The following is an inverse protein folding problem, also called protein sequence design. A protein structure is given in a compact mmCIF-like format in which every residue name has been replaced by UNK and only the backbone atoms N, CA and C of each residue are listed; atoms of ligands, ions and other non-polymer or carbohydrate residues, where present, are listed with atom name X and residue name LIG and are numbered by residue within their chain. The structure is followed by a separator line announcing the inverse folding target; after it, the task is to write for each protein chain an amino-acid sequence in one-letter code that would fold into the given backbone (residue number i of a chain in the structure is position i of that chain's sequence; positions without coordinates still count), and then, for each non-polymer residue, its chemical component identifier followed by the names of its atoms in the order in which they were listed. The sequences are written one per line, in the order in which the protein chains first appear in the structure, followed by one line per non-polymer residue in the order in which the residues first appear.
data_IF_337148874169
#
_entry.id   IF_337148874169
#
_cell.length_a   1.000
_cell.length_b   1.000
_cell.length_c   1.000
_cell.angle_alpha   90.00
_cell.angle_beta   90.00
_cell.angle_gamma   90.00
#
_symmetry.space_group_name_H-M   'P 1'
#
loop_
_entity.id
_entity.type
_entity.pdbx_description
1 polymer ?
#
# COMPACT_ATOMS: atom_id res chain seq x y z
N UNK A 1 -29.68 -5.35 -39.59
CA UNK A 1 -28.51 -5.60 -40.29
C UNK A 1 -27.86 -4.14 -40.22
N UNK A 2 -26.76 -3.43 -39.50
CA UNK A 2 -26.49 -2.26 -39.79
C UNK A 2 -25.24 -2.33 -40.66
N UNK A 3 -26.07 -1.24 -41.75
CA UNK A 3 -24.82 -0.96 -42.69
C UNK A 3 -23.80 -0.20 -42.09
N UNK A 4 -22.48 -0.98 -42.37
CA UNK A 4 -21.03 -0.53 -42.01
C UNK A 4 -20.40 0.26 -42.95
N UNK A 5 -21.16 1.01 -43.59
CA UNK A 5 -20.47 1.75 -44.60
C UNK A 5 -20.69 3.26 -44.80
N UNK A 6 -21.79 3.56 -43.79
CA UNK A 6 -22.01 5.08 -42.80
C UNK A 6 -20.68 5.83 -42.08
N UNK A 7 -19.85 6.33 -42.27
CA UNK A 7 -19.13 7.00 -41.51
C UNK A 7 -20.11 8.45 -41.05
N UNK A 8 -20.37 8.64 -39.68
CA UNK A 8 -21.27 9.76 -39.08
C UNK A 8 -20.39 10.85 -39.86
N UNK A 9 -20.64 12.13 -40.78
CA UNK A 9 -20.61 13.23 -40.81
C UNK A 9 -21.20 14.33 -39.95
N UNK A 10 -22.09 13.52 -38.87
CA UNK A 10 -22.70 14.48 -37.59
C UNK A 10 -23.18 13.51 -36.42
N UNK A 11 -22.20 14.53 -35.24
CA UNK A 11 -22.87 13.72 -34.01
C UNK A 11 -24.31 13.09 -33.42
N UNK A 12 -24.79 13.62 -34.40
CA UNK A 12 -26.63 13.23 -34.15
C UNK A 12 -26.82 11.42 -34.88
N UNK A 13 -25.91 10.89 -36.14
CA UNK A 13 -25.63 10.14 -36.73
C UNK A 13 -25.40 9.08 -35.84
N UNK A 14 -24.66 9.34 -34.97
CA UNK A 14 -24.29 7.94 -33.55
C UNK A 14 -25.63 7.89 -32.73
N UNK A 15 -26.34 8.62 -32.77
CA UNK A 15 -27.54 8.30 -31.58
C UNK A 15 -28.45 6.83 -32.11
N UNK A 16 -28.43 6.58 -31.32
CA UNK A 16 -29.33 5.40 -31.13
C UNK A 16 -30.97 5.39 -31.10
N UNK A 17 -31.03 7.04 -31.34
CA UNK A 17 -32.69 7.38 -31.29
C UNK A 17 -33.66 7.54 -32.99
N UNK A 18 -34.41 7.33 -32.92
CA UNK A 18 -35.20 7.77 -34.12
C UNK A 18 -35.55 8.84 -34.61
N UNK A 19 -35.41 9.58 -35.37
CA UNK A 19 -35.92 11.13 -36.07
C UNK A 19 -36.89 11.18 -34.42
N UNK A 20 -37.85 10.92 -34.64
CA UNK A 20 -39.09 10.96 -33.74
C UNK A 20 -38.62 11.64 -32.24
N UNK A 21 -37.49 10.60 -31.88
CA UNK A 21 -37.36 10.77 -30.79
C UNK A 21 -36.89 12.44 -30.24
N UNK A 22 -35.11 12.05 -31.33
CA UNK A 22 -34.51 13.72 -31.88
C UNK A 22 -35.24 14.56 -31.66
N UNK A 23 -36.44 14.37 -32.77
CA UNK A 23 -37.72 15.74 -32.12
C UNK A 23 -37.37 16.13 -31.12
N UNK A 24 -38.18 15.36 -30.07
CA UNK A 24 -38.31 15.14 -28.56
C UNK A 24 -37.35 15.96 -27.33
N UNK A 25 -36.05 16.33 -28.23
CA UNK A 25 -34.77 16.12 -27.45
C UNK A 25 -34.23 17.68 -27.56
N UNK A 26 -33.64 18.39 -26.85
CA UNK A 26 -33.07 19.63 -27.04
C UNK A 26 -31.60 19.14 -27.03
N UNK A 27 -30.39 19.71 -27.57
CA UNK A 27 -28.78 19.88 -26.96
C UNK A 27 -28.75 20.22 -26.00
N UNK A 28 -27.89 19.59 -24.96
CA UNK A 28 -27.93 19.56 -23.28
C UNK A 28 -27.50 20.87 -23.08
N UNK A 29 -26.44 21.89 -23.62
CA UNK A 29 -25.92 23.26 -23.70
C UNK A 29 -27.30 24.14 -24.11
N UNK A 30 -28.49 23.77 -24.30
CA UNK A 30 -29.72 24.82 -25.31
C UNK A 30 -30.73 24.67 -24.13
N UNK A 31 -30.66 23.47 -23.31
CA UNK A 31 -31.67 23.01 -22.47
C UNK A 31 -31.08 23.21 -20.87
N UNK A 32 -29.67 23.52 -20.70
CA UNK A 32 -29.38 23.85 -19.36
C UNK A 32 -29.41 25.49 -18.88
N UNK A 33 -30.42 26.05 -18.59
CA UNK A 33 -30.82 27.77 -18.29
C UNK A 33 -29.81 28.05 -16.97
N UNK A 34 -29.37 27.04 -16.30
CA UNK A 34 -28.52 27.08 -15.01
C UNK A 34 -26.83 27.63 -15.93
N UNK A 35 -26.50 26.80 -16.70
CA UNK A 35 -25.27 26.48 -17.28
C UNK A 35 -24.49 26.29 -15.80
N UNK A 36 -24.77 25.15 -15.56
CA UNK A 36 -24.09 24.66 -14.08
C UNK A 36 -23.01 23.74 -14.20
N UNK A 37 -22.00 24.14 -14.04
CA UNK A 37 -20.46 22.56 -14.17
C UNK A 37 -20.89 21.71 -13.60
N UNK A 38 -21.91 21.18 -13.14
CA UNK A 38 -22.15 19.68 -12.99
C UNK A 38 -24.07 19.68 -13.47
N UNK A 39 -24.41 18.72 -14.70
CA UNK A 39 -25.86 18.28 -14.79
C UNK A 39 -26.61 18.10 -13.60
N UNK A 40 -27.81 19.16 -13.52
CA UNK A 40 -28.75 18.82 -12.68
C UNK A 40 -29.83 18.22 -13.31
N UNK A 41 -29.54 17.62 -14.16
CA UNK A 41 -30.49 16.82 -14.66
C UNK A 41 -29.75 15.94 -15.87
N UNK A 42 -30.90 14.18 -16.06
CA UNK A 42 -30.30 13.32 -17.02
C UNK A 42 -29.82 13.85 -18.28
N UNK A 43 -28.61 13.61 -18.94
CA UNK A 43 -28.10 13.51 -20.03
C UNK A 43 -27.70 12.62 -20.63
N UNK A 44 -28.51 12.58 -22.23
CA UNK A 44 -28.27 11.80 -22.93
C UNK A 44 -26.94 11.45 -23.78
N UNK A 45 -26.37 10.57 -23.77
CA UNK A 45 -25.22 10.49 -24.53
C UNK A 45 -25.97 10.13 -26.37
N UNK A 46 -26.75 9.60 -26.43
CA UNK A 46 -27.89 8.87 -27.40
C UNK A 46 -28.46 7.70 -27.54
N UNK A 47 -27.90 7.15 -26.45
CA UNK A 47 -28.52 5.72 -26.29
C UNK A 47 -29.77 5.19 -25.45
N UNK A 48 -30.19 5.94 -24.63
CA UNK A 48 -31.42 6.09 -24.02
C UNK A 48 -31.70 7.49 -23.81
N UNK A 49 -33.37 7.64 -23.30
CA UNK A 49 -34.18 8.70 -23.94
C UNK A 49 -34.10 8.88 -22.36
N UNK A 50 -33.40 11.12 -21.93
CA UNK A 50 -33.32 11.13 -20.49
C UNK A 50 -34.80 11.22 -19.92
N UNK A 51 -34.55 10.84 -18.77
CA UNK A 51 -35.84 11.48 -18.15
C UNK A 51 -35.36 12.72 -17.71
N UNK A 52 -37.11 13.26 -17.29
CA UNK A 52 -36.93 14.99 -16.71
C UNK A 52 -36.60 14.97 -15.66
N UNK A 53 -35.84 16.22 -15.09
CA UNK A 53 -35.28 17.05 -13.91
C UNK A 53 -36.39 16.49 -12.56
N UNK A 54 -35.94 16.02 -11.60
CA UNK A 54 -36.25 15.63 -10.30
C UNK A 54 -36.67 16.52 -9.94
N UNK A 55 -37.60 16.52 -8.46
CA UNK A 55 -37.80 18.16 -8.00
C UNK A 55 -36.92 18.45 -6.96
N UNK A 56 -35.88 17.40 -6.74
CA UNK A 56 -34.61 17.42 -5.57
C UNK A 56 -33.90 17.86 -6.37
N UNK A 57 -33.67 17.95 -7.75
CA UNK A 57 -32.33 18.28 -8.76
C UNK A 57 -32.93 19.58 -9.03
N UNK A 58 -34.27 20.36 -9.18
CA UNK A 58 -35.10 21.35 -9.14
C UNK A 58 -34.28 22.29 -7.89
N UNK A 59 -34.26 21.43 -7.22
CA UNK A 59 -33.68 22.30 -5.31
C UNK A 59 -32.16 22.04 -5.59
N UNK A 60 -31.45 21.23 -6.16
CA UNK A 60 -30.38 21.90 -6.60
C UNK A 60 -29.58 22.82 -7.30
N UNK A 61 -30.60 22.90 -8.15
CA UNK A 61 -30.07 23.63 -9.26
C UNK A 61 -30.83 25.59 -8.75
N UNK A 62 -31.81 25.47 -7.97
CA UNK A 62 -32.24 26.72 -7.03
C UNK A 62 -30.96 27.55 -6.06
N UNK A 63 -30.81 26.08 -5.06
CA UNK A 63 -29.34 25.95 -4.52
C UNK A 63 -28.06 26.90 -5.45
N UNK A 64 -27.79 26.01 -6.15
CA UNK A 64 -27.02 26.79 -6.52
C UNK A 64 -26.56 27.87 -7.24
N UNK A 65 -27.90 28.35 -7.81
CA UNK A 65 -28.03 29.65 -8.39
C UNK A 65 -28.09 30.44 -7.16
N UNK A 66 -28.63 30.45 -6.65
CA UNK A 66 -28.53 31.13 -4.71
C UNK A 66 -27.05 31.48 -4.32
N UNK A 67 -26.39 30.47 -4.23
CA UNK A 67 -24.90 30.27 -3.76
C UNK A 67 -24.06 30.90 -5.13
N UNK A 68 -23.75 31.04 -6.29
CA UNK A 68 -23.47 31.61 -7.23
C UNK A 68 -23.45 32.64 -6.86
N UNK A 69 -24.83 33.33 -7.21
CA UNK A 69 -25.25 34.91 -7.02
C UNK A 69 -24.38 35.43 -6.13
N UNK A 70 -24.48 35.07 -4.28
CA UNK A 70 -23.97 35.28 -3.39
C UNK A 70 -22.32 35.60 -3.62
N UNK A 71 -21.44 34.26 -4.15
CA UNK A 71 -20.03 34.00 -4.50
C UNK A 71 -19.88 34.92 -5.28
N UNK A 72 -20.44 34.98 -6.44
CA UNK A 72 -20.11 35.83 -7.84
C UNK A 72 -19.95 37.03 -7.38
N UNK A 73 -20.63 38.01 -6.38
CA UNK A 73 -21.50 39.03 -6.36
C UNK A 73 -20.19 39.29 -4.93
N UNK A 74 -19.40 38.48 -4.78
CA UNK A 74 -18.31 38.81 -3.36
C UNK A 74 -17.11 38.53 -4.17
N UNK A 75 -16.64 38.08 -5.23
CA UNK A 75 -15.74 38.05 -6.02
C UNK A 75 -15.80 38.96 -7.24
N UNK A 76 -16.66 39.86 -7.20
CA UNK A 76 -17.01 41.03 -7.96
C UNK A 76 -16.99 40.46 -9.72
N UNK A 77 -17.26 39.06 -9.80
CA UNK A 77 -17.56 39.03 -11.19
C UNK A 77 -19.15 38.69 -11.46
N UNK A 78 -19.65 38.07 -12.69
CA UNK A 78 -20.64 37.40 -13.14
C UNK A 78 -20.67 36.15 -12.70
N UNK A 79 -22.22 35.51 -12.64
CA UNK A 79 -22.53 34.76 -11.92
C UNK A 79 -22.39 33.32 -12.82
N UNK A 80 -22.29 33.55 -14.24
CA UNK A 80 -21.65 32.63 -15.48
C UNK A 80 -20.43 32.43 -15.48
N UNK A 81 -19.46 33.62 -15.10
CA UNK A 81 -18.09 33.47 -15.02
C UNK A 81 -17.26 32.85 -13.89
N UNK A 82 -18.12 33.07 -12.75
CA UNK A 82 -18.25 32.06 -11.01
C UNK A 82 -18.47 30.38 -11.88
N UNK A 83 -19.68 29.97 -11.91
CA UNK A 83 -19.94 28.42 -12.62
C UNK A 83 -18.52 28.49 -13.16
N UNK A 84 -18.00 28.88 -13.96
CA UNK A 84 -16.76 28.05 -14.76
C UNK A 84 -15.19 27.68 -13.97
N UNK A 85 -15.61 28.23 -12.98
CA UNK A 85 -14.49 28.38 -11.80
C UNK A 85 -14.30 26.98 -10.60
N UNK A 86 -13.27 26.93 -10.17
CA UNK A 86 -13.36 25.70 -9.20
C UNK A 86 -14.61 25.79 -7.93
N UNK A 87 -14.47 27.49 -7.75
CA UNK A 87 -15.90 27.92 -6.64
C UNK A 87 -16.97 27.57 -7.61
N UNK A 88 -17.31 27.33 -8.33
CA UNK A 88 -18.64 26.70 -9.27
C UNK A 88 -18.96 25.50 -8.69
N UNK A 89 -18.09 24.65 -9.14
CA UNK A 89 -18.03 23.01 -8.32
C UNK A 89 -17.94 23.38 -7.13
N UNK A 90 -17.35 23.83 -6.20
CA UNK A 90 -17.55 23.88 -4.72
C UNK A 90 -19.06 24.71 -4.43
N UNK A 91 -19.88 25.09 -5.01
CA UNK A 91 -21.03 25.34 -4.80
C UNK A 91 -21.87 24.82 -5.19
N UNK A 92 -21.76 23.94 -6.47
CA UNK A 92 -22.62 22.35 -6.97
C UNK A 92 -22.53 21.59 -6.41
N UNK A 93 -21.32 21.00 -5.36
CA UNK A 93 -21.41 19.91 -4.55
C UNK A 93 -21.93 20.55 -2.99
N UNK A 94 -21.99 21.88 -2.49
CA UNK A 94 -22.77 22.50 -1.45
C UNK A 94 -23.55 22.40 -1.22
N UNK A 95 -24.46 22.61 -3.09
CA UNK A 95 -26.41 22.61 -3.52
C UNK A 95 -26.39 20.95 -3.23
N UNK A 96 -25.70 19.93 -3.69
CA UNK A 96 -26.26 18.88 -3.60
C UNK A 96 -25.90 18.15 -2.41
N UNK A 97 -24.92 18.38 -1.51
CA UNK A 97 -24.79 18.23 0.10
C UNK A 97 -26.25 18.82 0.94
N UNK A 98 -26.67 19.60 0.34
CA UNK A 98 -27.59 20.34 1.10
C UNK A 98 -29.43 19.72 0.82
N UNK A 99 -29.60 19.22 -0.19
CA UNK A 99 -30.76 18.31 -0.63
C UNK A 99 -30.66 16.88 -0.44
N UNK A 100 -29.30 16.26 -0.68
CA UNK A 100 -29.17 14.64 -0.85
C UNK A 100 -28.91 14.18 0.68
N UNK A 101 -27.87 15.12 1.21
CA UNK A 101 -27.19 14.68 2.44
C UNK A 101 -25.60 14.74 2.11
N UNK A 102 -24.49 14.88 3.38
CA UNK A 102 -23.25 15.14 3.32
C UNK A 102 -22.79 14.18 2.59
N UNK A 103 -22.33 14.03 1.29
CA UNK A 103 -21.93 12.88 0.10
C UNK A 103 -20.14 13.76 -0.32
N UNK A 104 -19.76 15.24 -0.13
CA UNK A 104 -18.90 15.56 -1.04
C UNK A 104 -18.21 16.08 0.33
N UNK A 105 -16.54 16.01 0.35
CA UNK A 105 -16.32 17.06 1.57
C UNK A 105 -15.65 18.64 0.68
N UNK A 106 -16.91 19.07 0.89
CA UNK A 106 -16.53 20.69 0.44
C UNK A 106 -16.64 21.60 1.28
N UNK A 107 -15.94 22.89 1.99
CA UNK A 107 -16.23 23.57 2.18
C UNK A 107 -16.91 25.07 2.04
N UNK A 108 -17.65 25.78 2.84
CA UNK A 108 -18.17 26.89 2.05
C UNK A 108 -16.96 27.90 1.47
N UNK A 109 -15.92 28.17 2.21
CA UNK A 109 -14.82 29.07 1.64
C UNK A 109 -14.46 28.39 0.57
N UNK A 110 -14.42 27.48 0.32
CA UNK A 110 -13.66 26.92 -1.35
C UNK A 110 -14.50 27.10 -2.42
N UNK A 111 -15.83 28.11 -2.11
CA UNK A 111 -16.67 29.21 -3.48
C UNK A 111 -16.08 30.45 -3.38
N UNK A 112 -14.89 30.52 -2.45
CA UNK A 112 -14.65 32.36 -2.95
C UNK A 112 -12.87 32.29 -3.13
N UNK A 113 -12.62 31.06 -2.54
CA UNK A 113 -11.05 31.15 -2.39
C UNK A 113 -10.44 29.47 -2.85
N UNK A 114 -9.82 29.64 -4.80
CA UNK A 114 -9.20 28.48 -4.40
C UNK A 114 -8.29 27.66 -4.35
N UNK A 115 -7.21 28.94 -3.05
CA UNK A 115 -6.61 28.17 -2.47
C UNK A 115 -7.46 27.13 -1.17
N UNK A 116 -8.29 27.97 -0.57
CA UNK A 116 -9.26 27.10 0.17
C UNK A 116 -9.20 25.26 0.10
N UNK A 117 -9.73 25.60 -1.25
CA UNK A 117 -9.31 23.85 -0.98
C UNK A 117 -7.79 23.28 -1.45
N UNK A 118 -7.27 23.94 -1.77
CA UNK A 118 -5.94 23.52 -1.96
C UNK A 118 -4.96 23.46 -0.58
N UNK A 119 -5.77 24.25 0.55
CA UNK A 119 -5.15 23.83 1.57
C UNK A 119 -5.95 22.79 2.79
N UNK A 120 -6.59 22.24 1.92
CA UNK A 120 -7.55 21.23 3.25
C UNK A 120 -7.27 20.08 2.17
N UNK A 121 -6.86 19.88 0.63
CA UNK A 121 -6.67 18.64 0.23
C UNK A 121 -4.64 18.18 -0.10
N UNK A 122 -4.79 17.02 -0.07
CA UNK A 122 -3.43 16.56 -0.33
C UNK A 122 -3.00 17.43 -1.50
N UNK A 123 -1.15 17.64 -1.76
CA UNK A 123 -0.60 18.57 -2.30
C UNK A 123 -1.12 17.94 -3.82
N UNK A 124 -1.28 19.00 -4.90
CA UNK A 124 -1.33 18.71 -6.26
C UNK A 124 -0.24 17.96 -6.99
N UNK A 125 0.55 17.37 -6.49
CA UNK A 125 1.89 16.74 -6.90
C UNK A 125 2.62 15.63 -5.77
N UNK A 126 1.14 15.47 -4.96
CA UNK A 126 1.54 14.16 -4.12
C UNK A 126 1.92 12.80 -4.84
N UNK A 127 3.32 12.55 -4.86
CA UNK A 127 3.83 11.12 -4.72
C UNK A 127 3.24 10.53 -3.56
N UNK A 128 2.67 9.36 -4.19
CA UNK A 128 2.39 8.24 -2.84
C UNK A 128 3.02 7.39 -3.08
N UNK A 129 4.17 6.33 -2.46
CA UNK A 129 4.91 4.93 -2.63
C UNK A 129 4.86 4.31 -2.04
N UNK A 130 4.23 3.00 -2.06
CA UNK A 130 4.06 1.91 -1.24
C UNK A 130 4.94 1.11 -1.51
N UNK A 131 6.32 1.39 -0.16
CA UNK A 131 7.08 0.23 -0.23
C UNK A 131 7.07 -1.00 -0.16
N UNK A 132 6.21 -1.73 -0.09
CA UNK A 132 5.71 -3.37 -0.06
C UNK A 132 4.14 -3.17 -0.03
N UNK A 133 3.82 -4.21 -1.19
CA UNK A 133 3.06 -4.55 -1.62
C UNK A 133 2.47 -5.74 -1.95
N UNK A 134 1.58 -7.21 -1.58
CA UNK A 134 1.57 -8.33 -1.72
C UNK A 134 0.45 -8.30 -3.00
N UNK A 135 0.45 -9.56 -3.68
CA UNK A 135 -0.27 -10.45 -4.09
C UNK A 135 -0.70 -11.75 -4.19
N UNK A 136 -1.23 -12.24 -3.66
CA UNK A 136 -1.51 -14.02 -3.97
C UNK A 136 -1.74 -14.69 -4.96
N UNK A 137 -1.07 -15.74 -5.62
CA UNK A 137 -1.24 -16.18 -6.86
C UNK A 137 -2.28 -17.25 -6.87
N UNK A 138 -3.24 -17.05 -7.99
CA UNK A 138 -4.68 -18.08 -8.20
C UNK A 138 -4.38 -19.19 -7.76
N UNK A 139 -3.39 -19.83 -7.95
CA UNK A 139 -3.01 -21.52 -7.09
C UNK A 139 -2.97 -21.45 -5.67
N UNK A 140 -2.85 -20.91 -5.01
CA UNK A 140 -2.40 -20.79 -3.42
C UNK A 140 -3.88 -20.18 -3.00
N UNK A 141 -4.10 -20.55 -1.76
CA UNK A 141 -4.67 -19.91 -0.51
C UNK A 141 -3.62 -19.55 0.39
N UNK A 142 -3.90 -18.28 0.50
CA UNK A 142 -2.60 -17.54 1.53
C UNK A 142 -3.23 -16.93 2.66
N UNK A 143 -2.61 -16.41 4.04
CA UNK A 143 -2.80 -15.56 5.29
C UNK A 143 -3.66 -14.66 4.89
N UNK A 144 -4.10 -14.08 3.50
CA UNK A 144 -4.61 -12.83 3.42
C UNK A 144 -6.06 -12.83 3.89
N UNK A 145 -6.55 -13.60 3.99
CA UNK A 145 -8.03 -13.69 5.22
C UNK A 145 -7.72 -13.58 6.25
N UNK A 146 -6.69 -14.05 7.28
CA UNK A 146 -6.48 -13.34 8.40
C UNK A 146 -6.15 -11.80 8.54
N UNK A 147 -5.56 -11.53 8.17
CA UNK A 147 -5.21 -9.78 7.56
C UNK A 147 -6.53 -9.05 7.41
N UNK A 148 -7.91 -9.89 6.78
CA UNK A 148 -9.09 -9.09 6.56
C UNK A 148 -9.82 -9.29 7.31
N UNK A 149 -9.55 -10.56 8.01
CA UNK A 149 -10.22 -10.18 9.48
C UNK A 149 -9.92 -9.43 10.27
N UNK A 150 -8.79 -9.10 10.64
CA UNK A 150 -8.51 -7.82 11.41
C UNK A 150 -8.84 -6.75 11.42
N UNK A 151 -8.91 -6.08 9.65
CA UNK A 151 -9.41 -5.27 9.06
C UNK A 151 -10.77 -4.92 9.11
N UNK A 152 -11.70 -6.06 9.00
CA UNK A 152 -13.03 -5.74 9.19
C UNK A 152 -13.45 -6.01 11.00
N UNK A 153 -12.34 -6.51 11.43
CA UNK A 153 -13.27 -6.19 13.11
C UNK A 153 -13.76 -7.90 13.13
N UNK A 154 -13.25 -8.62 12.28
CA UNK A 154 -13.70 -10.16 12.81
C UNK A 154 -12.77 -10.85 13.96
N UNK A 155 -13.19 -12.02 14.77
CA UNK A 155 -12.99 -12.48 15.83
C UNK A 155 -11.69 -13.25 14.71
N UNK A 156 -10.09 -13.23 15.34
CA UNK A 156 -8.87 -13.54 13.95
C UNK A 156 -8.00 -14.41 15.34
N UNK A 157 -6.71 -14.90 14.60
CA UNK A 157 -5.56 -15.53 14.91
C UNK A 157 -4.64 -14.45 15.96
N UNK A 158 -4.96 -13.17 15.15
CA UNK A 158 -4.04 -12.46 16.37
C UNK A 158 -4.60 -11.73 17.10
N UNK A 159 -5.80 -11.97 17.13
CA UNK A 159 -6.66 -11.58 18.89
C UNK A 159 -7.43 -12.86 19.19
N UNK A 160 -6.80 -13.73 20.06
CA UNK A 160 -7.75 -15.23 19.59
C UNK A 160 -8.37 -15.25 21.05
N UNK A 161 -8.28 -14.35 21.76
CA UNK A 161 -8.99 -14.05 23.37
C UNK A 161 -9.88 -12.88 22.87
N UNK A 162 -10.11 -12.11 22.01
CA UNK A 162 -10.69 -11.24 22.30
C UNK A 162 -10.95 -9.91 23.04
N UNK A 163 -9.19 -9.85 23.22
CA UNK A 163 -9.08 -8.97 24.44
C UNK A 163 -9.24 -7.52 23.85
N UNK A 164 -9.75 -6.62 25.02
CA UNK A 164 -9.95 -5.21 24.20
C UNK A 164 -8.66 -4.40 23.63
N UNK A 165 -8.95 -3.60 23.19
CA UNK A 165 -7.96 -2.60 22.55
C UNK A 165 -7.66 -1.56 23.38
N UNK A 166 -7.00 -0.25 23.36
CA UNK A 166 -6.56 0.64 24.35
C UNK A 166 -7.80 1.57 25.09
N UNK A 167 -8.92 1.68 24.04
CA UNK A 167 -9.89 2.12 24.24
C UNK A 167 -11.18 1.31 25.12
N UNK A 168 -10.74 -0.08 25.12
CA UNK A 168 -11.77 -0.67 25.42
C UNK A 168 -13.05 -1.55 24.58
N UNK A 169 -12.17 -0.90 23.54
CA UNK A 169 -13.35 -1.79 22.29
C UNK A 169 -13.04 -3.50 21.58
N UNK A 170 -13.66 -4.49 21.43
CA UNK A 170 -13.28 -5.65 20.91
C UNK A 170 -13.27 -5.80 19.64
N UNK A 171 -11.98 -6.17 19.53
CA UNK A 171 -12.10 -6.52 17.75
C UNK A 171 -12.68 -5.15 16.31
N UNK A 172 -12.15 -3.90 17.01
CA UNK A 172 -12.84 -2.79 16.01
C UNK A 172 -12.05 -2.70 14.73
N UNK A 173 -13.07 -2.63 13.83
CA UNK A 173 -12.92 -2.75 12.08
C UNK A 173 -11.89 -1.79 12.40
N UNK A 174 -10.17 -1.64 11.81
CA UNK A 174 -9.41 -0.80 10.83
C UNK A 174 -10.26 -0.14 9.82
N UNK A 175 -10.59 -0.80 8.75
CA UNK A 175 -11.33 -0.05 8.00
C UNK A 175 -12.88 -0.53 8.10
N UNK A 176 -14.21 0.55 8.21
CA UNK A 176 -15.23 0.24 8.42
C UNK A 176 -15.68 -0.25 7.27
N UNK A 177 -15.54 0.31 6.25
CA UNK A 177 -15.70 0.02 4.68
C UNK A 177 -15.78 -1.54 4.42
N UNK A 178 -14.58 -1.85 5.07
CA UNK A 178 -15.04 -3.64 4.89
C UNK A 178 -15.94 -4.13 5.47
N UNK A 179 -16.32 -3.82 6.59
CA UNK A 179 -17.23 -4.52 7.86
C UNK A 179 -18.40 -5.11 6.36
N UNK A 180 -18.48 -6.90 7.25
CA UNK A 180 -20.05 -7.32 5.88
C UNK A 180 -19.45 -7.68 4.37
N UNK A 181 -18.00 -7.51 3.96
CA UNK A 181 -17.55 -7.81 2.80
C UNK A 181 -17.32 -9.39 2.75
N UNK A 182 -17.67 -9.93 1.39
CA UNK A 182 -17.15 -11.21 1.66
C UNK A 182 -15.36 -11.80 1.84
N UNK A 183 -14.83 -12.22 2.49
CA UNK A 183 -13.78 -12.52 2.96
C UNK A 183 -13.04 -13.69 2.12
N UNK A 184 -12.62 -13.47 0.61
CA UNK A 184 -12.46 -14.34 -0.26
C UNK A 184 -10.80 -13.96 -0.82
N UNK A 185 -10.78 -15.43 -1.32
CA UNK A 185 -9.09 -15.37 -1.75
C UNK A 185 -9.03 -14.52 -3.26
N UNK A 186 -9.77 -14.68 -3.91
CA UNK A 186 -9.86 -13.47 -4.89
C UNK A 186 -9.72 -11.60 -4.80
N UNK A 187 -9.95 -11.59 -3.34
CA UNK A 187 -9.86 -9.99 -2.90
C UNK A 187 -8.18 -10.03 -2.84
N UNK A 188 -7.30 -10.84 -2.94
CA UNK A 188 -5.69 -10.76 -3.21
C UNK A 188 -4.89 -11.35 -4.54
N UNK A 189 -5.68 -11.88 -5.14
CA UNK A 189 -5.59 -11.72 -6.55
C UNK A 189 -5.15 -10.58 -7.69
N UNK A 190 -4.43 -10.53 -8.78
CA UNK A 190 -4.10 -9.25 -9.16
C UNK A 190 -4.99 -8.32 -9.79
N UNK A 191 -6.29 -8.92 -10.44
CA UNK A 191 -7.22 -8.39 -10.59
C UNK A 191 -8.20 -7.28 -9.28
N UNK A 192 -8.31 -8.05 -8.11
CA UNK A 192 -8.41 -7.10 -7.69
C UNK A 192 -7.48 -6.56 -6.63
N UNK A 193 -6.59 -6.24 -6.75
CA UNK A 193 -4.88 -5.85 -6.37
C UNK A 193 -4.70 -4.44 -7.17
N UNK A 194 -5.23 -4.82 -8.67
CA UNK A 194 -5.09 -3.31 -9.84
C UNK A 194 -6.14 -2.28 -9.18
N UNK A 195 -7.12 -3.56 -8.67
CA UNK A 195 -8.43 -2.33 -8.79
C UNK A 195 -7.69 -1.60 -7.17
N UNK A 196 -7.82 -1.96 -6.02
CA UNK A 196 -7.59 -1.39 -4.84
C UNK A 196 -6.66 -0.51 -4.77
N UNK A 197 -5.27 -0.90 -5.40
CA UNK A 197 -4.02 -0.15 -5.48
C UNK A 197 -3.80 1.12 -6.19
N UNK A 198 -4.30 0.75 -7.56
CA UNK A 198 -3.81 1.92 -8.49
C UNK A 198 -5.63 2.67 -9.07
N UNK A 199 -6.48 2.13 -8.59
CA UNK A 199 -8.35 2.30 -9.07
C UNK A 199 -8.48 3.05 -7.77
N UNK A 200 -8.76 2.70 -6.80
CA UNK A 200 -9.10 2.79 -5.26
C UNK A 200 -8.04 3.72 -4.97
N UNK A 201 -7.29 4.02 -4.68
CA UNK A 201 -5.98 4.72 -3.95
C UNK A 201 -5.06 5.60 -4.74
N UNK A 202 -4.43 6.25 -4.26
CA UNK A 202 -3.69 7.37 -4.37
C UNK A 202 -2.47 6.98 -4.71
N UNK A 203 -1.96 5.68 -4.75
CA UNK A 203 -0.79 4.86 -4.56
C UNK A 203 -0.22 5.21 -6.35
N UNK A 204 1.12 5.85 -6.43
CA UNK A 204 1.64 6.81 -7.11
C UNK A 204 2.49 5.39 -8.06
N UNK A 205 3.26 4.35 -7.20
CA UNK A 205 4.83 3.60 -7.23
C UNK A 205 4.06 3.04 -6.24
N UNK A 206 3.97 1.70 -6.41
CA UNK A 206 4.34 0.19 -5.46
C UNK A 206 5.62 -0.47 -5.63
N UNK A 207 5.53 -1.20 -4.80
CA UNK A 207 6.63 -2.30 -4.68
C UNK A 207 6.17 -3.59 -4.73
N UNK A 208 6.07 -4.28 -5.99
CA UNK A 208 5.55 -5.92 -5.75
C UNK A 208 7.08 -6.27 -4.67
N UNK A 209 6.46 -7.47 -4.00
CA UNK A 209 6.95 -8.35 -3.14
C UNK A 209 6.76 -9.78 -2.37
N UNK A 210 7.82 -10.25 -2.51
CA UNK A 210 7.40 -11.66 -2.16
C UNK A 210 7.87 -12.00 -0.79
N UNK A 211 7.22 -13.89 -0.05
CA UNK A 211 7.42 -13.82 1.12
C UNK A 211 7.93 -14.94 1.17
N UNK A 212 9.40 -14.82 1.44
CA UNK A 212 10.32 -16.12 1.51
C UNK A 212 10.38 -17.55 2.53
N UNK A 213 9.00 -17.15 3.21
CA UNK A 213 8.68 -17.86 4.28
C UNK A 213 7.48 -19.04 4.52
N UNK A 214 8.24 -19.94 3.13
CA UNK A 214 7.67 -21.15 2.79
C UNK A 214 7.16 -21.96 4.20
N UNK A 215 6.14 -22.32 4.68
CA UNK A 215 5.82 -23.68 5.10
C UNK A 215 5.40 -24.88 4.73
N UNK A 216 6.55 -25.84 4.64
CA UNK A 216 6.48 -27.24 3.69
C UNK A 216 6.00 -28.48 4.60
N UNK A 217 4.97 -28.79 3.95
CA UNK A 217 4.36 -29.92 5.04
C UNK A 217 5.53 -30.99 5.26
N UNK A 218 5.52 -32.01 6.69
CA UNK A 218 6.29 -33.13 6.97
C UNK A 218 5.38 -34.05 7.91
N UNK A 219 5.91 -34.95 8.23
CA UNK A 219 5.35 -35.87 9.36
C UNK A 219 5.67 -35.31 10.72
N UNK A 220 4.09 -34.50 10.87
CA UNK A 220 3.91 -34.17 12.58
C UNK A 220 3.81 -32.79 12.39
N UNK A 221 4.13 -32.12 11.59
CA UNK A 221 4.08 -30.42 11.16
C UNK A 221 4.61 -29.80 9.84
N UNK A 222 4.85 -28.72 10.09
CA UNK A 222 5.55 -28.20 9.00
C UNK A 222 7.26 -27.98 9.69
N UNK A 223 8.01 -28.29 8.05
CA UNK A 223 9.12 -28.60 8.53
C UNK A 223 10.05 -27.13 7.55
N UNK A 224 10.92 -26.83 7.76
CA UNK A 224 12.10 -25.87 6.54
C UNK A 224 12.08 -26.58 5.05
N UNK A 225 12.16 -25.60 4.39
CA UNK A 225 12.28 -26.26 3.13
C UNK A 225 14.08 -26.35 2.78
N UNK A 226 14.34 -27.59 2.00
CA UNK A 226 15.63 -27.83 1.43
C UNK A 226 16.13 -26.83 0.41
N UNK A 227 15.63 -26.30 -0.52
CA UNK A 227 15.69 -25.90 -0.92
C UNK A 227 15.13 -24.42 -1.79
N UNK A 228 15.23 -23.61 -2.45
CA UNK A 228 14.55 -22.66 -3.39
C UNK A 228 13.45 -23.41 -3.69
N UNK A 229 13.70 -23.90 -4.79
CA UNK A 229 12.34 -24.49 -5.44
C UNK A 229 11.79 -25.26 -4.45
N UNK A 230 11.73 -25.81 -3.73
CA UNK A 230 10.23 -26.20 -2.77
C UNK A 230 10.06 -25.42 -2.16
N UNK A 231 10.47 -23.98 -1.56
CA UNK A 231 9.85 -23.00 -1.09
C UNK A 231 9.27 -22.31 -1.96
N UNK A 232 9.53 -21.68 -3.29
CA UNK A 232 8.98 -21.46 -4.01
C UNK A 232 7.61 -22.15 -4.40
N UNK A 233 7.84 -23.37 -4.79
CA UNK A 233 6.31 -24.34 -4.46
C UNK A 233 5.51 -24.41 -3.19
N UNK A 234 5.72 -23.24 -2.46
CA UNK A 234 4.71 -23.05 -1.55
C UNK A 234 4.54 -21.56 -0.99
N UNK A 235 5.17 -20.79 -1.39
CA UNK A 235 5.14 -19.23 -1.74
C UNK A 235 3.78 -18.45 -2.32
N UNK A 236 3.29 -17.71 -2.17
CA UNK A 236 2.41 -16.53 -2.56
C UNK A 236 2.52 -16.23 -3.68
N UNK A 237 3.54 -16.21 -3.94
CA UNK A 237 4.36 -15.46 -5.55
C UNK A 237 5.83 -16.68 -5.81
N UNK A 238 6.74 -16.88 -6.54
CA UNK A 238 7.71 -16.68 -7.36
C UNK A 238 8.49 -15.53 -7.56
N UNK A 239 9.85 -15.88 -7.24
CA UNK A 239 10.82 -14.34 -7.47
C UNK A 239 9.85 -14.14 -9.20
N UNK A 240 9.83 -15.00 -10.44
CA UNK A 240 9.56 -14.67 -11.61
C UNK A 240 8.24 -14.12 -11.73
N UNK A 241 7.31 -15.11 -10.86
CA UNK A 241 5.77 -13.69 -10.70
C UNK A 241 5.91 -12.84 -10.33
N UNK A 242 6.83 -12.22 -9.03
CA UNK A 242 7.47 -10.94 -8.73
C UNK A 242 7.04 -10.24 -9.83
N UNK A 243 8.50 -10.62 -10.63
CA UNK A 243 8.59 -9.78 -11.50
C UNK A 243 7.97 -9.16 -12.78
N UNK A 244 7.55 -10.73 -13.15
CA UNK A 244 6.47 -10.49 -14.20
C UNK A 244 5.07 -9.81 -13.93
N UNK A 245 4.69 -9.32 -12.88
CA UNK A 245 3.57 -8.65 -12.20
C UNK A 245 4.01 -7.32 -12.45
N UNK A 246 5.33 -6.60 -11.63
CA UNK A 246 5.98 -5.68 -12.12
C UNK A 246 5.88 -5.23 -13.86
N UNK A 247 6.95 -6.14 -14.25
CA UNK A 247 6.73 -5.73 -16.27
C UNK A 247 5.80 -5.25 -17.01
N UNK A 248 4.43 -6.44 -16.41
CA UNK A 248 3.34 -6.07 -16.70
C UNK A 248 2.27 -4.93 -16.00
N UNK A 249 2.65 -4.42 -15.17
CA UNK A 249 1.66 -3.35 -14.70
C UNK A 249 2.64 -1.88 -15.21
N UNK A 250 4.00 -2.25 -15.41
CA UNK A 250 4.42 -1.01 -16.24
C UNK A 250 4.35 -1.04 -17.71
N UNK A 251 4.24 -2.44 -18.27
CA UNK A 251 4.07 -2.63 -19.53
C UNK A 251 2.53 -1.84 -19.66
N UNK A 252 1.41 -1.90 -19.18
CA UNK A 252 0.14 -1.67 -18.99
C UNK A 252 0.36 0.19 -18.88
N UNK A 253 0.83 0.26 -17.86
CA UNK A 253 0.94 2.03 -17.79
C UNK A 253 1.71 2.72 -18.24
N UNK A 254 2.63 2.01 -19.43
CA UNK A 254 3.74 2.91 -20.44
C UNK A 254 4.75 3.66 -19.60
N UNK A 255 4.91 3.86 -18.05
CA UNK A 255 5.34 4.40 -17.85
C UNK A 255 5.74 3.53 -16.23
N UNK A 256 6.96 3.79 -15.07
CA UNK A 256 7.00 2.83 -13.72
C UNK A 256 5.75 2.95 -13.25
N UNK A 257 5.56 1.98 -12.82
CA UNK A 257 4.40 2.19 -11.68
C UNK A 257 4.29 1.05 -10.67
N UNK A 258 5.27 0.06 -10.92
CA UNK A 258 5.74 -0.79 -9.83
C UNK A 258 7.29 -0.95 -10.18
N UNK A 259 7.54 -1.71 -8.90
CA UNK A 259 8.74 -1.66 -8.59
C UNK A 259 8.77 -3.52 -8.38
N UNK A 260 10.15 -3.79 -8.76
CA UNK A 260 10.19 -5.51 -8.12
C UNK A 260 11.80 -6.04 -6.84
N UNK A 261 10.81 -6.41 -5.72
CA UNK A 261 11.73 -6.93 -4.66
C UNK A 261 12.31 -8.46 -5.29
N UNK A 262 13.74 -8.74 -5.82
CA UNK A 262 14.10 -10.03 -5.70
C UNK A 262 14.17 -10.48 -4.08
N UNK A 263 14.49 -11.93 -3.90
CA UNK A 263 14.18 -12.56 -2.73
C UNK A 263 15.69 -12.95 -2.36
N UNK A 264 15.73 -12.74 -1.21
CA UNK A 264 17.21 -12.72 -0.26
C UNK A 264 16.84 -14.22 0.58
N UNK A 265 17.33 -15.02 -0.54
CA UNK A 265 18.12 -16.44 0.17
C UNK A 265 19.03 -16.53 0.25
N UNK A 266 19.69 -16.73 1.26
CA UNK A 266 21.12 -16.36 2.09
C UNK A 266 21.98 -17.64 1.48
N UNK A 267 23.15 -17.68 2.18
CA UNK A 267 23.98 -18.50 2.40
C UNK A 267 24.57 -18.92 1.04
N UNK A 268 25.66 -19.67 1.18
CA UNK A 268 26.22 -20.34 -0.07
C UNK A 268 25.97 -20.91 -0.97
N UNK A 269 25.23 -22.08 -0.36
CA UNK A 269 24.12 -22.51 -1.24
C UNK A 269 22.84 -22.49 -2.28
N UNK A 270 22.77 -21.08 -1.67
CA UNK A 270 22.05 -19.66 -2.64
C UNK A 270 22.17 -18.66 -3.46
N UNK A 271 23.42 -18.86 -3.50
CA UNK A 271 24.22 -18.11 -4.07
C UNK A 271 23.83 -18.02 -6.04
N UNK A 272 23.50 -18.87 -6.60
CA UNK A 272 22.85 -19.54 -7.81
C UNK A 272 21.56 -18.82 -8.16
N UNK A 273 21.18 -18.77 -7.04
CA UNK A 273 19.58 -18.30 -6.98
C UNK A 273 19.26 -16.47 -7.16
N UNK A 274 20.65 -15.99 -6.45
CA UNK A 274 21.18 -14.13 -6.54
C UNK A 274 21.43 -14.00 -7.85
N UNK A 275 22.51 -14.93 -8.46
CA UNK A 275 22.88 -14.63 -9.53
C UNK A 275 22.14 -14.82 -10.86
N UNK A 276 21.23 -16.08 -10.75
CA UNK A 276 19.89 -16.09 -11.72
C UNK A 276 18.96 -14.97 -11.57
N UNK A 277 18.26 -14.67 -10.06
CA UNK A 277 17.33 -13.20 -9.80
C UNK A 277 18.07 -12.06 -10.87
N UNK A 278 19.93 -11.50 -10.35
CA UNK A 278 19.92 -10.43 -11.28
C UNK A 278 20.23 -10.62 -12.94
N UNK A 279 20.31 -11.66 -13.20
CA UNK A 279 20.79 -11.77 -14.69
C UNK A 279 19.48 -11.88 -15.45
N UNK A 280 18.57 -12.72 -14.77
CA UNK A 280 17.58 -12.81 -15.46
C UNK A 280 16.28 -11.95 -15.42
N UNK A 281 15.84 -11.59 -13.99
CA UNK A 281 15.01 -10.83 -13.70
C UNK A 281 14.86 -9.44 -13.47
N UNK A 282 16.32 -9.24 -12.68
CA UNK A 282 16.61 -7.56 -12.78
C UNK A 282 15.76 -7.06 -11.82
N UNK A 283 15.71 -7.36 -10.45
CA UNK A 283 14.99 -6.95 -9.43
C UNK A 283 15.61 -5.48 -9.15
N UNK A 284 14.67 -4.34 -8.64
CA UNK A 284 14.77 -2.93 -8.29
C UNK A 284 15.53 -2.97 -6.64
N UNK A 285 15.25 -3.90 -5.90
CA UNK A 285 15.67 -3.80 -4.71
C UNK A 285 15.57 -5.80 -4.11
N UNK A 286 15.78 -5.50 -2.91
CA UNK A 286 15.74 -7.15 -2.18
C UNK A 286 14.71 -7.27 -0.82
N UNK A 287 14.29 -7.87 -0.74
CA UNK A 287 13.25 -8.48 0.31
C UNK A 287 13.66 -9.90 1.17
N UNK A 288 14.37 -9.95 2.18
CA UNK A 288 14.38 -10.89 3.12
C UNK A 288 13.50 -11.07 4.17
N UNK A 289 13.12 -12.31 4.76
CA UNK A 289 13.09 -12.63 6.16
C UNK A 289 14.09 -13.38 6.76
N UNK A 290 14.59 -12.96 7.80
CA UNK A 290 15.58 -13.28 8.44
C UNK A 290 15.12 -14.48 9.72
N UNK A 291 14.18 -14.37 10.34
CA UNK A 291 12.79 -15.13 10.90
C UNK A 291 12.37 -16.17 9.60
N UNK A 292 12.89 -16.45 8.60
CA UNK A 292 12.11 -17.49 7.93
C UNK A 292 13.27 -18.51 7.51
N UNK A 293 13.38 -19.62 7.32
CA UNK A 293 14.34 -20.68 6.95
C UNK A 293 14.17 -20.36 5.60
N UNK A 294 14.76 -19.74 5.26
CA UNK A 294 15.56 -19.06 3.66
C UNK A 294 17.16 -18.96 3.41
N UNK A 295 17.91 -19.69 4.70
CA UNK A 295 19.77 -19.70 4.07
C UNK A 295 20.09 -21.25 3.69
N UNK A 296 20.62 -21.09 3.23
CA UNK A 296 21.57 -22.74 2.95
C UNK A 296 23.19 -22.71 2.91
N UNK A 297 23.91 -22.84 3.60
CA UNK A 297 25.09 -23.00 4.42
C UNK A 297 25.88 -24.24 3.57
N UNK A 298 25.20 -25.19 2.95
CA UNK A 298 26.03 -26.29 2.41
C UNK A 298 25.28 -26.34 1.23
N UNK A 299 26.25 -27.31 0.36
CA UNK A 299 25.42 -27.95 -1.58
C UNK A 299 24.94 -29.72 -1.16
N UNK A 300 24.47 -29.48 0.31
CA UNK A 300 23.38 -30.81 0.27
C UNK A 300 21.79 -31.05 0.05
N UNK A 301 21.57 -31.72 -0.95
CA UNK A 301 20.46 -31.18 -1.27
C UNK A 301 19.11 -31.84 0.08
N UNK A 302 19.71 -32.40 0.65
CA UNK A 302 19.10 -33.15 1.75
C UNK A 302 18.76 -33.03 2.82
N UNK A 303 19.82 -31.44 3.49
CA UNK A 303 19.64 -30.62 4.42
C UNK A 303 18.50 -29.53 4.21
N UNK A 304 18.16 -29.29 5.82
CA UNK A 304 17.34 -28.33 5.77
C UNK A 304 17.89 -26.58 4.98
N UNK A 305 17.17 -25.92 4.90
CA UNK A 305 17.23 -24.49 4.81
C UNK A 305 16.90 -23.83 6.47
N UNK A 306 17.60 -22.78 6.84
CA UNK A 306 17.59 -22.56 8.11
C UNK A 306 17.50 -21.03 8.51
N UNK A 307 17.30 -20.15 9.46
CA UNK A 307 16.73 -18.91 9.70
C UNK A 307 18.24 -18.56 9.90
N UNK A 308 18.39 -16.99 9.63
CA UNK A 308 19.53 -16.42 9.63
C UNK A 308 19.63 -15.04 9.99
N UNK A 309 21.16 -14.79 10.55
CA UNK A 309 21.34 -13.64 11.22
C UNK A 309 21.90 -12.61 9.93
N UNK A 310 21.54 -10.93 10.10
CA UNK A 310 22.25 -9.93 9.02
C UNK A 310 23.71 -9.80 9.27
N UNK A 311 24.83 -9.84 10.64
CA UNK A 311 25.91 -9.89 10.67
C UNK A 311 26.53 -11.09 10.52
N UNK A 312 25.79 -12.36 9.99
CA UNK A 312 26.32 -13.91 10.13
C UNK A 312 27.71 -13.95 8.89
N UNK A 313 28.69 -13.73 8.95
CA UNK A 313 30.19 -13.85 8.17
C UNK A 313 29.88 -15.07 7.41
N UNK A 314 29.39 -16.36 7.36
CA UNK A 314 28.98 -17.91 6.60
C UNK A 314 27.98 -17.55 6.51
N UNK A 315 27.09 -17.35 6.30
CA UNK A 315 25.57 -17.21 5.83
C UNK A 315 25.35 -15.86 5.21
N UNK A 316 25.09 -14.97 5.84
CA UNK A 316 24.57 -13.44 5.15
C UNK A 316 25.55 -12.89 4.28
N UNK A 317 27.02 -12.97 4.71
CA UNK A 317 27.59 -12.26 3.63
C UNK A 317 28.10 -12.41 2.26
N UNK A 318 28.37 -13.96 1.88
CA UNK A 318 28.66 -14.25 0.79
C UNK A 318 27.25 -13.86 -0.52
N UNK A 319 26.30 -13.45 0.31
CA UNK A 319 25.30 -13.38 -0.61
C UNK A 319 25.43 -11.88 -0.97
N UNK A 320 25.65 -10.76 0.08
CA UNK A 320 25.90 -9.53 0.39
C UNK A 320 27.03 -9.38 -0.78
N UNK A 321 28.16 -10.04 -0.46
CA UNK A 321 29.45 -9.95 -1.59
C UNK A 321 29.31 -10.27 -2.95
N UNK A 322 27.93 -10.97 -3.37
CA UNK A 322 27.49 -11.25 -4.60
C UNK A 322 26.98 -10.18 -5.20
N UNK A 323 26.13 -9.43 -4.11
CA UNK A 323 25.17 -8.52 -4.91
C UNK A 323 25.61 -7.18 -5.19
N UNK A 324 26.46 -6.97 -4.31
CA UNK A 324 27.60 -5.94 -4.36
C UNK A 324 28.72 -5.98 -5.41
N UNK A 325 29.12 -7.17 -5.50
CA UNK A 325 30.03 -7.42 -6.68
C UNK A 325 29.22 -7.24 -8.41
N UNK A 326 28.11 -7.96 -8.36
CA UNK A 326 27.49 -7.02 -9.34
C UNK A 326 26.96 -5.93 -9.74
N UNK A 327 26.83 -5.20 -8.43
CA UNK A 327 26.82 -3.56 -8.19
C UNK A 327 27.76 -2.90 -9.10
N UNK A 328 29.18 -3.78 -9.02
CA UNK A 328 30.17 -2.94 -8.97
C UNK A 328 30.77 -3.31 -10.71
N UNK A 329 29.99 -4.33 -11.08
CA UNK A 329 30.10 -4.71 -12.12
C UNK A 329 29.79 -3.42 -13.50
N UNK A 330 30.59 -3.95 -14.37
CA UNK A 330 29.89 -2.96 -15.62
C UNK A 330 29.85 -1.55 -15.82
N UNK A 331 30.85 -0.90 -14.95
CA UNK A 331 30.76 0.49 -14.07
C UNK A 331 29.74 0.60 -13.48
N UNK A 332 28.72 0.16 -12.52
CA UNK A 332 27.86 0.08 -11.58
C UNK A 332 26.49 0.33 -12.92
N UNK A 333 25.91 -0.49 -14.32
CA UNK A 333 25.70 -0.05 -14.94
C UNK A 333 24.36 -0.59 -14.47
N UNK A 334 23.72 -1.28 -13.55
CA UNK A 334 22.70 -2.00 -12.61
C UNK A 334 22.05 -0.86 -11.65
N UNK A 335 23.55 0.19 -11.22
CA UNK A 335 22.96 0.89 -10.43
C UNK A 335 22.01 2.37 -10.86
N UNK A 336 22.35 2.29 -12.55
CA UNK A 336 22.01 3.38 -13.25
C UNK A 336 20.41 3.34 -13.57
N UNK A 337 20.08 1.79 -13.97
CA UNK A 337 19.03 0.79 -14.13
C UNK A 337 18.03 1.01 -13.34
N UNK A 338 18.27 0.33 -12.09
CA UNK A 338 17.83 -0.21 -10.44
C UNK A 338 18.44 0.58 -9.40
N UNK A 339 18.33 2.16 -9.19
CA UNK A 339 19.17 2.67 -7.85
C UNK A 339 18.77 2.36 -6.68
N UNK A 340 17.52 1.77 -6.60
CA UNK A 340 17.47 1.33 -5.18
C UNK A 340 18.24 -0.33 -4.95
N UNK A 341 18.88 -0.74 -5.93
CA UNK A 341 19.78 -2.19 -6.10
C UNK A 341 20.63 -2.63 -4.41
N UNK A 342 20.81 -1.61 -4.15
CA UNK A 342 21.79 -1.93 -3.15
C UNK A 342 20.13 -1.56 -1.83
N UNK A 343 19.53 -1.61 -1.73
CA UNK A 343 18.27 -1.75 -0.84
C UNK A 343 18.05 -2.93 -0.32
N UNK A 344 18.28 -3.73 1.09
CA UNK A 344 17.90 -5.13 1.46
C UNK A 344 16.85 -4.99 2.87
N UNK A 345 15.69 -4.72 2.14
CA UNK A 345 14.57 -4.66 2.96
C UNK A 345 14.27 -5.78 3.93
N UNK A 346 14.37 -6.30 4.74
CA UNK A 346 14.71 -7.58 6.03
C UNK A 346 13.42 -7.23 6.90
N UNK A 347 12.63 -8.13 6.71
CA UNK A 347 11.48 -8.41 7.26
C UNK A 347 11.61 -8.83 8.53
N UNK A 348 12.12 -8.38 10.00
CA UNK A 348 12.60 -8.82 11.40
C UNK A 348 11.41 -8.71 12.38
N UNK A 349 10.50 -7.57 12.69
CA UNK A 349 9.49 -8.05 13.22
C UNK A 349 8.27 -8.67 13.44
N UNK A 350 7.47 -8.88 14.31
CA UNK A 350 6.48 -9.39 14.51
C UNK A 350 6.58 -11.50 14.82
N UNK A 351 7.39 -11.11 15.88
CA UNK A 351 7.84 -12.50 16.56
C UNK A 351 6.95 -12.89 18.01
N UNK A 352 5.96 -12.53 18.33
CA UNK A 352 5.09 -12.66 19.70
C UNK A 352 5.79 -13.61 20.46
N UNK A 353 6.06 -14.64 20.18
CA UNK A 353 6.13 -15.65 20.62
C UNK A 353 8.34 -16.14 20.82
N UNK A 354 8.90 -14.88 20.52
CA UNK A 354 10.37 -14.72 20.83
C UNK A 354 10.77 -14.82 22.30
N UNK A 355 11.02 -15.87 23.05
CA UNK A 355 11.36 -16.21 24.38
C UNK A 355 13.40 -15.15 24.70
N UNK A 356 13.77 -15.93 23.18
CA UNK A 356 15.15 -15.43 23.39
C UNK A 356 15.50 -13.93 22.78
N UNK A 357 17.12 -13.21 22.82
CA UNK A 357 17.47 -12.58 22.23
C UNK A 357 17.64 -12.75 21.09
N UNK A 358 17.51 -13.94 20.17
CA UNK A 358 18.21 -14.85 18.78
C UNK A 358 18.12 -13.44 17.79
N UNK A 359 18.93 -12.92 17.26
CA UNK A 359 18.83 -12.63 15.81
C UNK A 359 17.83 -12.48 15.24
N UNK A 360 17.91 -14.60 14.37
CA UNK A 360 17.30 -15.21 13.63
C UNK A 360 16.09 -15.45 14.27
N UNK A 361 15.39 -15.10 15.34
CA UNK A 361 14.16 -14.63 15.59
C UNK A 361 13.81 -13.41 15.94
N UNK A 362 14.34 -12.39 14.79
CA UNK A 362 13.82 -10.88 14.69
C UNK A 362 14.60 -9.98 15.73
N UNK A 363 15.18 -10.31 17.28
CA UNK A 363 15.67 -9.43 17.98
C UNK A 363 17.08 -8.60 17.11
N UNK A 364 17.14 -7.43 17.35
CA UNK A 364 18.00 -6.07 16.77
C UNK A 364 19.18 -6.46 16.76
N UNK A 365 19.79 -7.20 17.11
CA UNK A 365 21.05 -7.60 17.83
C UNK A 365 22.65 -7.59 16.89
N UNK A 366 22.02 -7.99 15.84
CA UNK A 366 22.95 -8.45 14.78
C UNK A 366 23.29 -7.16 14.13
N UNK A 367 22.20 -6.22 13.63
CA UNK A 367 22.14 -4.99 13.13
C UNK A 367 23.39 -3.97 12.56
N UNK A 368 24.01 -3.53 14.73
CA UNK A 368 24.78 -2.71 14.01
C UNK A 368 25.64 -2.80 13.67
N UNK A 369 26.57 -4.44 13.63
CA UNK A 369 27.77 -5.00 12.92
C UNK A 369 27.27 -5.20 11.68
N UNK A 370 26.28 -5.89 10.89
CA UNK A 370 25.87 -5.60 9.46
C UNK A 370 26.24 -4.46 8.70
N UNK A 371 25.75 -3.18 9.52
CA UNK A 371 25.52 -2.15 8.94
C UNK A 371 27.10 -1.16 8.99
N UNK A 372 27.62 -1.66 10.20
CA UNK A 372 29.01 -1.22 10.12
C UNK A 372 30.07 -1.77 8.98
N UNK A 373 29.89 -3.42 8.90
CA UNK A 373 30.60 -4.21 7.69
C UNK A 373 30.45 -4.23 6.54
N UNK A 374 28.92 -3.52 6.70
CA UNK A 374 28.79 -3.14 5.05
C UNK A 374 28.37 -2.31 4.46
N UNK A 375 28.55 -1.03 4.53
CA UNK A 375 28.02 0.70 4.37
C UNK A 375 27.64 1.12 3.56
N UNK A 376 28.25 0.49 2.09
CA UNK A 376 27.37 0.40 0.95
C UNK A 376 25.43 0.12 0.62
N UNK A 377 25.53 -0.64 1.69
CA UNK A 377 23.71 -1.11 1.63
C UNK A 377 22.82 -0.52 2.70
N UNK A 378 21.68 -0.19 2.51
CA UNK A 378 21.05 0.13 2.64
C UNK A 378 19.95 -0.68 3.35
N UNK A 379 20.09 -1.08 4.77
CA UNK A 379 19.12 -1.60 5.87
C UNK A 379 18.10 -1.24 6.09
N UNK A 380 16.66 -1.49 5.08
CA UNK A 380 15.46 -1.56 5.48
C UNK A 380 14.27 -2.36 6.65
N UNK A 381 14.50 -1.84 7.64
CA UNK A 381 14.39 -2.54 8.29
C UNK A 381 12.81 -2.83 8.97
N UNK A 382 11.98 -3.75 8.45
CA UNK A 382 10.34 -4.24 8.12
C UNK A 382 10.30 -4.41 9.69
N UNK A 383 9.18 -3.36 9.95
CA UNK A 383 8.01 -3.16 11.33
C UNK A 383 8.74 -3.19 12.05
N UNK A 384 10.37 -1.88 11.80
CA UNK A 384 11.28 -1.63 13.32
C UNK A 384 11.44 -3.00 14.19
N UNK A 385 11.72 -4.11 13.97
CA UNK A 385 11.65 -4.99 15.17
C UNK A 385 10.63 -5.37 15.94
N UNK A 386 9.38 -4.44 16.18
CA UNK A 386 8.15 -4.68 16.95
C UNK A 386 7.85 -6.16 17.30
N UNK A 387 8.29 -6.85 18.79
CA UNK A 387 8.21 -7.72 19.05
C UNK A 387 6.64 -8.83 18.73
N UNK A 388 5.87 -8.18 19.03
CA UNK A 388 4.50 -8.33 18.83
C UNK A 388 3.73 -7.95 17.73
N UNK A 389 2.79 -9.13 16.71
CA UNK A 389 2.32 -9.35 15.68
C UNK A 389 1.24 -8.03 15.49
N UNK A 390 0.00 -8.30 15.06
CA UNK A 390 -1.07 -7.38 14.78
C UNK A 390 -2.18 -6.98 16.07
N UNK A 391 -1.74 -7.67 17.13
CA UNK A 391 -2.40 -7.17 18.57
C UNK A 391 -1.52 -7.20 19.73
N UNK A 392 -1.21 -5.71 20.04
CA UNK A 392 0.03 -5.17 20.59
C UNK A 392 -0.29 -4.96 22.05
N UNK A 393 -1.28 -5.38 22.70
CA UNK A 393 -1.63 -5.19 24.38
C UNK A 393 -0.62 -5.69 24.85
N UNK A 394 0.52 -6.59 24.77
CA UNK A 394 1.52 -6.60 25.32
C UNK A 394 2.80 -4.91 25.58
N UNK A 395 2.78 -4.36 24.03
CA UNK A 395 3.86 -3.29 24.30
C UNK A 395 2.96 -2.01 25.02
N UNK A 396 1.87 -2.11 25.13
CA UNK A 396 0.81 -1.10 25.64
C UNK A 396 1.00 -1.42 27.42
N UNK A 397 1.48 -2.38 27.42
CA UNK A 397 1.57 -2.98 28.99
C UNK A 397 2.77 -2.64 29.14
N UNK A 398 4.00 -2.59 28.50
CA UNK A 398 5.06 -2.20 28.35
C UNK A 398 5.35 -0.95 28.46
N UNK A 399 4.52 -0.03 28.37
CA UNK A 399 4.29 1.42 28.41
C UNK A 399 3.96 2.32 29.86
N UNK A 400 2.72 1.15 29.98
CA UNK A 400 2.04 1.16 31.34
C UNK A 400 3.00 1.15 32.47
N UNK A 401 3.85 0.04 32.19
CA UNK A 401 4.52 -0.59 33.64
C UNK A 401 5.20 0.95 33.89
N UNK A 402 5.48 1.95 33.24
CA UNK A 402 6.61 2.89 33.20
C UNK A 402 8.40 2.79 33.30
N UNK A 403 8.38 1.37 32.96
CA UNK A 403 10.03 1.22 32.62
C UNK A 403 10.50 1.90 31.63
N UNK A 404 11.54 2.82 31.59
CA UNK A 404 12.00 3.22 30.78
C UNK A 404 13.54 2.71 30.49
N UNK A 405 14.08 3.08 29.08
CA UNK A 405 15.29 2.74 28.23
C UNK A 405 15.74 4.11 27.68
N UNK A 406 17.14 4.85 28.06
CA UNK A 406 17.05 6.34 27.40
C UNK A 406 16.16 7.55 27.69
N UNK A 407 15.33 7.26 28.49
CA UNK A 407 14.07 8.45 28.74
C UNK A 407 13.21 8.07 28.33
N UNK A 408 12.71 7.25 27.28
CA UNK A 408 11.61 7.01 26.79
C UNK A 408 10.90 4.90 27.36
N UNK A 409 9.56 5.09 26.79
CA UNK A 409 8.91 3.69 26.98
C UNK A 409 9.85 2.73 26.62
N UNK A 410 10.35 1.44 27.46
CA UNK A 410 10.87 0.38 26.62
C UNK A 410 10.45 -0.79 26.24
N UNK A 411 9.66 -0.27 24.75
CA UNK A 411 8.79 -1.40 23.90
C UNK A 411 10.03 -2.16 23.38
N UNK A 412 9.64 -3.82 23.54
CA UNK A 412 10.41 -4.61 22.91
C UNK A 412 10.64 -4.52 21.89
N UNK A 413 11.60 -4.83 21.42
CA UNK A 413 12.54 -4.80 20.71
C UNK A 413 13.02 -3.62 19.38
N UNK A 414 11.24 -2.69 19.86
CA UNK A 414 11.20 -1.43 18.79
C UNK A 414 12.44 -0.83 19.35
N UNK A 415 11.93 -0.23 20.57
CA UNK A 415 13.17 0.79 21.30
C UNK A 415 14.74 0.46 21.94
N UNK A 416 15.13 -0.59 21.64
CA UNK A 416 16.55 -1.15 21.45
C UNK A 416 16.85 -1.46 19.82
N UNK A 417 16.35 -1.87 18.83
CA UNK A 417 16.51 -1.21 17.66
C UNK A 417 16.66 0.17 17.10
N UNK A 418 15.91 1.02 17.43
CA UNK A 418 16.17 2.68 17.62
C UNK A 418 17.43 2.99 18.09
N UNK A 419 18.49 2.65 19.23
CA UNK A 419 19.17 2.45 19.83
C UNK A 419 20.38 2.15 19.45
N UNK A 420 20.23 1.25 18.74
CA UNK A 420 21.05 0.17 18.37
C UNK A 420 21.64 0.83 16.99
N UNK A 421 20.36 1.47 15.94
CA UNK A 421 20.56 1.62 14.82
C UNK A 421 20.96 3.11 14.30
N UNK A 422 20.56 4.18 15.89
CA UNK A 422 20.91 5.08 15.60
C UNK A 422 22.43 5.76 15.07
N UNK A 423 23.52 4.89 15.10
CA UNK A 423 25.09 5.67 14.91
C UNK A 423 25.15 5.18 13.10
N UNK A 424 23.93 4.69 12.56
CA UNK A 424 24.18 4.13 11.22
C UNK A 424 22.89 4.93 10.25
N UNK A 425 23.60 5.77 9.45
CA UNK A 425 23.17 6.45 8.30
C UNK A 425 22.59 5.09 7.32
N UNK A 426 22.70 4.18 7.34
CA UNK A 426 22.39 3.05 6.33
C UNK A 426 21.16 2.07 7.17
N UNK A 427 20.93 2.12 7.96
CA UNK A 427 19.56 2.26 8.50
C UNK A 427 18.24 2.53 8.85
N UNK A 428 17.23 2.33 8.34
CA UNK A 428 15.97 2.79 8.25
C UNK A 428 15.18 1.94 8.83
N UNK A 429 13.93 2.52 9.70
CA UNK A 429 12.85 1.94 10.48
C UNK A 429 11.72 1.89 9.42
N UNK A 430 11.22 0.66 9.10
CA UNK A 430 9.93 0.66 7.89
C UNK A 430 9.23 0.39 9.06
N UNK A 431 8.23 1.05 8.87
CA UNK A 431 6.53 0.85 10.05
C UNK A 431 5.55 0.60 9.18
N UNK A 432 5.26 0.58 8.34
CA UNK A 432 3.72 -0.07 7.58
C UNK A 432 3.06 -0.86 8.64
N UNK A 433 3.53 -2.53 8.77
CA UNK A 433 2.52 -3.25 9.94
C UNK A 433 2.40 -2.41 11.30
N UNK A 434 3.71 -1.93 12.07
CA UNK A 434 3.72 -1.56 13.24
C UNK A 434 2.94 -0.58 13.45
N UNK A 435 2.80 0.70 12.50
CA UNK A 435 1.52 1.53 12.32
C UNK A 435 0.14 1.47 12.17
N UNK A 436 -0.13 0.27 11.00
CA UNK A 436 -1.08 -0.06 11.11
C UNK A 436 -1.97 -0.98 11.94
N UNK A 437 -1.12 -1.79 12.98
CA UNK A 437 -1.30 -2.11 14.09
C UNK A 437 -1.32 -1.80 15.44
N UNK A 438 -1.06 -0.47 15.25
CA UNK A 438 -0.97 0.32 16.47
C UNK A 438 -2.35 1.67 16.48
N UNK A 439 -1.83 2.62 15.09
CA UNK A 439 -2.69 3.56 15.14
C UNK A 439 -4.13 3.81 15.47
N UNK A 440 -4.95 2.48 15.39
CA UNK A 440 -6.13 2.85 15.48
C UNK A 440 -6.79 1.82 16.96
N UNK A 441 -5.67 1.02 16.96
CA UNK A 441 -5.74 0.15 17.81
C UNK A 441 -5.11 0.41 19.53
N UNK A 442 -4.04 0.99 19.48
CA UNK A 442 -2.97 1.32 20.36
C UNK A 442 -2.59 2.70 20.37
N UNK A 443 -3.05 3.75 19.80
CA UNK A 443 -2.41 5.06 19.49
C UNK A 443 -1.79 5.76 20.75
N UNK A 444 -2.06 5.12 21.60
CA UNK A 444 -0.48 5.69 23.03
C UNK A 444 1.00 4.65 22.64
N UNK A 445 0.95 3.88 22.38
CA UNK A 445 1.64 2.27 21.63
C UNK A 445 2.38 3.37 20.70
N UNK A 446 1.54 3.69 19.36
CA UNK A 446 1.69 4.22 18.11
C UNK A 446 2.17 5.65 18.46
N UNK A 447 2.00 6.60 19.27
CA UNK A 447 2.68 7.67 19.27
C UNK A 447 3.68 7.74 19.76
N UNK A 448 4.01 6.61 21.25
CA UNK A 448 5.53 6.66 21.25
C UNK A 448 6.74 5.70 20.43
N UNK A 449 6.13 5.02 19.40
CA UNK A 449 7.04 4.09 18.37
C UNK A 449 7.16 5.46 17.91
N UNK A 450 6.78 5.90 16.93
CA UNK A 450 7.01 7.27 16.41
C UNK A 450 8.55 8.38 16.66
N UNK A 451 7.50 8.36 18.05
CA UNK A 451 8.49 9.62 19.08
C UNK A 451 9.74 9.19 19.82
N UNK A 452 9.89 7.72 19.50
CA UNK A 452 11.23 7.61 19.37
C UNK A 452 12.05 6.85 18.31
N UNK A 453 11.56 7.03 17.59
CA UNK A 453 12.06 6.46 16.02
C UNK A 453 13.14 7.93 15.47
N UNK A 454 11.82 9.16 15.19
CA UNK A 454 11.92 10.20 15.48
C UNK A 454 13.31 10.99 16.14
N UNK A 455 13.06 10.45 17.54
CA UNK A 455 14.01 11.22 18.63
C UNK A 455 15.41 10.50 17.95
N UNK A 456 16.04 9.69 17.99
CA UNK A 456 17.13 8.44 17.93
C UNK A 456 17.47 8.34 16.44
N UNK A 457 16.42 8.35 15.34
CA UNK A 457 16.93 7.73 13.98
C UNK A 457 16.69 8.61 13.20
N UNK A 458 16.03 9.97 13.40
CA UNK A 458 15.99 11.81 12.82
C UNK A 458 14.69 11.35 11.85
#
# INVERSE_FOLDING_TARGET
MTDSTKKPEFREDDSWFSEAQLDRLAPADHADPAHSPIPTQMVSNGEYMPIGQTDKQKEVEARLAALSAQAAKRLGMSRRKFLTTTGGFAASFIAMNQVFGEFFDVRPIEMLMSEAYAAGGPPRDLFVFDDQTHIIRSSRTGPGNALRDIAEGNPNTFNPNNLPDELGRVNFPWNPALVGLPNLNSNFHLAQYMKDVYLDSQVTVAIMTNNNSAAIPGAGGSRPPKNVQESEANEILTAEQTMATRDWVNQLAGSTRMLGHGQLYTGTGNLWFIEEQIERLKPDSWKGYNIATAAKVDNDPNSDMMRWALDDPDVAYPTYAKIDEFARKDHGRILKEHPGFMNLSIHKGLQTNATTRDPRLGHPIDIPRAAGDWPQFNFIIYHSCIKPAFWVLNALNEVNSGVLREGVPDISWTTEMALLAAPFKNVYAEIGTTFASTVITFPTVCAHILGQLLKFMG
#
